data_IF_616810935486
#
_entry.id   IF_616810935486
#
_cell.length_a   1.000
_cell.length_b   1.000
_cell.length_c   1.000
_cell.angle_alpha   90.00
_cell.angle_beta   90.00
_cell.angle_gamma   90.00
#
_symmetry.space_group_name_H-M   'P 1'
#
loop_
_entity.id
_entity.type
_entity.pdbx_description
1 polymer ?
#
# COMPACT_ATOMS: atom_id res chain seq x y z
N UNK A 1 -8.37 16.95 1.79
CA UNK A 1 -8.11 16.21 3.12
C UNK A 1 -8.61 17.17 4.09
N UNK A 2 -8.27 18.46 4.21
CA UNK A 2 -8.60 19.44 4.41
C UNK A 2 -10.11 19.64 4.72
N UNK A 3 -10.83 19.98 3.91
CA UNK A 3 -11.98 19.41 3.58
C UNK A 3 -12.85 18.48 4.31
N UNK A 4 -12.65 17.04 4.39
CA UNK A 4 -12.50 15.86 5.14
C UNK A 4 -12.74 16.30 6.52
N UNK A 5 -11.88 16.48 7.18
CA UNK A 5 -11.42 16.73 8.58
C UNK A 5 -12.37 17.90 8.95
N UNK A 6 -12.63 18.63 8.32
CA UNK A 6 -13.44 20.01 8.50
C UNK A 6 -14.76 19.21 8.80
N UNK A 7 -15.05 18.85 7.74
CA UNK A 7 -16.72 18.59 7.69
C UNK A 7 -16.61 16.82 9.05
N UNK A 8 -15.91 16.40 9.37
CA UNK A 8 -15.71 15.54 10.46
C UNK A 8 -15.61 15.89 11.95
N UNK A 9 -15.12 16.67 11.99
CA UNK A 9 -14.95 17.89 13.02
C UNK A 9 -16.49 18.95 13.28
N UNK A 10 -17.40 19.49 12.25
CA UNK A 10 -18.34 19.46 12.17
C UNK A 10 -19.56 19.06 12.78
N UNK A 11 -19.58 17.89 12.84
CA UNK A 11 -20.48 16.75 13.19
C UNK A 11 -19.93 16.29 14.62
N UNK A 12 -19.26 17.21 14.89
CA UNK A 12 -18.77 16.35 16.66
C UNK A 12 -17.48 14.56 16.53
N UNK A 13 -17.30 14.50 15.68
CA UNK A 13 -16.20 13.48 15.27
C UNK A 13 -15.06 13.70 15.36
N UNK A 14 -14.31 13.49 16.49
CA UNK A 14 -12.97 14.03 17.13
C UNK A 14 -12.33 12.54 17.16
N UNK A 15 -12.52 11.90 17.40
CA UNK A 15 -11.93 10.05 17.42
C UNK A 15 -11.22 10.17 15.73
N UNK A 16 -10.76 10.97 14.73
CA UNK A 16 -10.06 10.12 13.75
C UNK A 16 -9.33 10.39 13.65
N UNK A 17 -8.39 9.54 12.96
CA UNK A 17 -7.11 9.86 12.44
C UNK A 17 -6.97 9.90 10.86
N UNK A 18 -6.33 10.58 10.17
CA UNK A 18 -5.97 10.54 8.86
C UNK A 18 -4.48 9.82 8.59
N UNK A 19 -4.97 8.84 8.34
CA UNK A 19 -3.23 8.21 7.35
C UNK A 19 -3.53 8.61 6.03
N UNK A 20 -2.34 8.98 5.37
CA UNK A 20 -1.64 9.66 4.13
C UNK A 20 -0.84 8.53 3.59
N UNK A 21 -0.87 8.54 1.96
CA UNK A 21 -0.35 7.54 1.72
C UNK A 21 0.36 8.24 0.11
N UNK A 22 1.28 8.18 -0.63
CA UNK A 22 1.50 7.68 -2.42
C UNK A 22 1.97 6.87 -2.80
N UNK A 23 0.96 6.93 -4.49
CA UNK A 23 1.44 5.68 -4.81
C UNK A 23 2.60 6.01 -5.77
N UNK A 24 3.00 7.20 -5.63
CA UNK A 24 4.35 7.12 -6.79
C UNK A 24 3.45 7.82 -8.06
N UNK A 25 4.26 7.90 -9.30
CA UNK A 25 3.66 7.75 -10.75
C UNK A 25 4.19 7.00 -11.53
N UNK A 26 3.37 7.34 -12.72
CA UNK A 26 3.79 6.24 -13.59
C UNK A 26 5.52 5.85 -13.60
N UNK A 27 6.31 6.20 -13.26
CA UNK A 27 8.07 5.88 -13.16
C UNK A 27 7.88 5.02 -12.08
N UNK A 28 7.30 5.33 -10.60
CA UNK A 28 7.41 4.39 -9.40
C UNK A 28 6.86 3.35 -9.74
N UNK A 29 5.47 3.40 -9.69
CA UNK A 29 4.68 2.33 -9.82
C UNK A 29 5.13 0.75 -10.21
N UNK A 30 5.76 0.76 -11.44
CA UNK A 30 6.20 -0.55 -12.05
C UNK A 30 7.27 -0.92 -11.33
N UNK A 31 8.50 -0.13 -10.99
CA UNK A 31 9.28 -0.62 -10.41
C UNK A 31 9.21 -1.21 -8.90
N UNK A 32 8.09 -0.44 -7.80
CA UNK A 32 7.51 -0.94 -6.87
C UNK A 32 6.89 -2.15 -6.87
N UNK A 33 5.76 -2.11 -8.03
CA UNK A 33 5.31 -3.36 -8.70
C UNK A 33 5.85 -5.10 -8.67
N UNK A 34 6.71 -4.80 -9.25
CA UNK A 34 7.71 -5.77 -9.51
C UNK A 34 8.40 -5.94 -8.28
N UNK A 35 9.13 -5.16 -7.99
CA UNK A 35 10.40 -5.65 -6.45
C UNK A 35 8.73 -6.62 -5.61
N UNK A 36 7.63 -5.87 -5.28
CA UNK A 36 6.28 -6.28 -4.56
C UNK A 36 6.09 -7.48 -4.90
N UNK A 37 5.84 -7.64 -6.21
CA UNK A 37 5.63 -8.75 -6.73
C UNK A 37 6.83 -10.09 -6.76
N UNK A 38 7.54 -9.55 -7.30
CA UNK A 38 8.92 -10.87 -6.63
C UNK A 38 9.07 -11.26 -5.07
N UNK A 39 9.01 -10.42 -4.00
CA UNK A 39 8.46 -10.57 -2.93
C UNK A 39 7.35 -11.03 -2.18
N UNK A 40 6.48 -10.98 -2.88
CA UNK A 40 5.12 -12.28 -3.01
C UNK A 40 4.99 -13.59 -3.46
N UNK A 41 5.95 -13.64 -4.26
CA UNK A 41 5.81 -14.87 -5.07
C UNK A 41 6.63 -16.02 -4.18
N UNK A 42 8.05 -15.53 -3.38
CA UNK A 42 8.60 -16.45 -2.56
C UNK A 42 8.15 -16.57 -1.10
N UNK A 43 6.78 -16.17 -1.09
CA UNK A 43 6.03 -16.49 -0.04
C UNK A 43 5.00 -17.73 -0.16
N UNK A 44 4.57 -18.83 0.96
CA UNK A 44 3.66 -19.59 0.75
C UNK A 44 2.34 -19.19 1.14
N UNK A 45 2.36 -18.60 0.01
CA UNK A 45 0.63 -18.56 -0.73
C UNK A 45 -0.18 -19.17 -1.36
N UNK A 46 -1.64 -19.54 -1.10
CA UNK A 46 -2.15 -19.93 -1.55
C UNK A 46 -2.59 -19.65 -3.04
N UNK A 47 -3.29 -20.58 -3.48
CA UNK A 47 -3.05 -20.65 -5.58
C UNK A 47 -4.54 -19.09 -5.61
N UNK A 48 -5.15 -19.05 -4.74
CA UNK A 48 -5.90 -17.58 -5.03
C UNK A 48 -4.92 -16.22 -5.23
N UNK A 49 -4.34 -16.46 -3.83
CA UNK A 49 -3.34 -15.49 -3.68
C UNK A 49 -2.21 -14.91 -4.45
N UNK A 50 -2.02 -16.00 -4.96
CA UNK A 50 -0.92 -16.19 -6.50
C UNK A 50 -1.44 -15.49 -7.50
N UNK A 51 -2.78 -15.94 -7.57
CA UNK A 51 -3.27 -15.44 -8.51
C UNK A 51 -3.40 -13.71 -9.13
N UNK A 52 -3.54 -13.48 -7.09
CA UNK A 52 -3.40 -11.91 -7.24
C UNK A 52 -2.49 -10.96 -7.31
N UNK A 53 -1.37 -11.85 -7.01
CA UNK A 53 0.30 -11.59 -7.27
C UNK A 53 0.24 -11.32 -8.50
N UNK A 54 -0.34 -12.00 -9.60
CA UNK A 54 -0.08 -11.81 -10.94
C UNK A 54 -0.74 -10.47 -11.44
N UNK A 55 -2.13 -10.30 -10.68
CA UNK A 55 -3.14 -9.68 -11.52
C UNK A 55 -3.14 -7.98 -10.57
N UNK A 56 -2.44 -7.97 -9.64
CA UNK A 56 -2.50 -6.41 -8.69
C UNK A 56 -1.98 -6.88 -7.60
N UNK A 57 -0.55 -7.40 -7.38
CA UNK A 57 0.32 -7.43 -5.82
C UNK A 57 -0.29 -6.47 -4.61
N UNK A 58 -0.92 -5.61 -5.10
CA UNK A 58 -1.10 -4.37 -3.95
C UNK A 58 -2.59 -5.02 -3.29
N UNK A 59 -3.08 -5.60 -4.12
CA UNK A 59 -4.66 -6.28 -3.22
C UNK A 59 -4.21 -7.41 -2.24
N UNK A 60 -2.93 -8.04 -2.09
CA UNK A 60 -2.55 -8.79 -1.56
C UNK A 60 -1.94 -8.25 -0.11
N UNK A 61 -1.85 -6.53 0.21
CA UNK A 61 -1.35 -6.48 1.32
C UNK A 61 -2.20 -5.74 1.89
N UNK A 62 -4.20 -6.22 1.17
CA UNK A 62 -5.31 -6.43 1.79
C UNK A 62 -6.09 -7.04 2.62
N UNK A 63 -4.83 -8.46 2.45
CA UNK A 63 -5.46 -9.79 3.15
C UNK A 63 -5.66 -9.76 4.11
N UNK A 64 -7.11 -9.83 4.89
CA UNK A 64 -7.21 -10.24 6.26
C UNK A 64 -6.77 -11.08 7.21
N UNK A 65 -6.31 -12.53 6.22
CA UNK A 65 -6.03 -13.62 6.73
C UNK A 65 -4.61 -13.28 7.29
N UNK A 66 -4.49 -14.11 9.19
CA UNK A 66 -3.36 -13.87 9.83
C UNK A 66 -2.21 -14.51 9.01
N UNK A 67 -2.66 -15.83 8.74
CA UNK A 67 -1.30 -16.41 7.97
C UNK A 67 -0.50 -15.57 7.12
N UNK A 68 -1.52 -14.59 6.42
CA UNK A 68 -0.90 -14.07 4.69
C UNK A 68 -0.07 -12.70 5.63
N UNK A 69 -1.11 -12.06 6.11
CA UNK A 69 -0.36 -10.53 6.79
C UNK A 69 0.75 -11.25 7.49
N UNK A 70 1.45 -12.00 8.07
CA UNK A 70 2.38 -12.40 8.92
C UNK A 70 3.23 -12.74 8.38
N UNK A 71 3.47 -13.21 7.09
CA UNK A 71 4.49 -13.26 6.08
C UNK A 71 4.42 -11.99 5.19
N UNK A 72 3.72 -11.21 5.18
CA UNK A 72 3.94 -9.56 4.87
C UNK A 72 4.65 -8.96 5.32
N UNK A 73 4.88 -9.13 6.95
CA UNK A 73 6.25 -8.15 7.47
C UNK A 73 7.18 -7.96 7.07
N UNK A 74 7.90 -8.33 6.30
CA UNK A 74 8.72 -8.01 5.48
C UNK A 74 8.51 -6.82 3.76
N UNK A 75 7.52 -6.84 3.38
CA UNK A 75 7.17 -6.51 2.18
C UNK A 75 7.74 -4.90 2.12
N UNK A 76 8.40 -4.81 0.49
CA UNK A 76 9.38 -3.65 0.04
C UNK A 76 7.55 -2.10 0.78
N UNK A 77 8.41 -0.93 0.96
CA UNK A 77 7.73 -0.14 1.14
C UNK A 77 7.47 0.76 0.28
N UNK A 78 6.46 0.94 -0.14
CA UNK A 78 6.78 2.23 -1.79
C UNK A 78 7.31 3.30 -1.21
N UNK A 79 7.05 4.01 -0.05
CA UNK A 79 8.15 5.11 0.06
C UNK A 79 8.98 4.91 -0.42
N UNK A 80 9.69 3.91 -0.53
CA UNK A 80 11.60 3.62 -0.52
C UNK A 80 11.58 3.71 -2.15
N UNK A 81 10.22 3.33 -3.34
CA UNK A 81 10.66 3.80 -4.25
C UNK A 81 10.05 4.79 -5.10
N UNK A 82 9.64 5.69 -4.25
CA UNK A 82 9.24 6.81 -4.90
C UNK A 82 10.37 7.62 -5.92
N UNK A 83 10.28 8.17 -6.66
CA UNK A 83 10.98 9.36 -7.33
C UNK A 83 11.60 10.53 -6.35
N UNK A 84 12.48 10.98 -6.63
CA UNK A 84 13.06 12.51 -5.69
C UNK A 84 11.97 13.42 -6.28
N UNK A 85 11.34 13.41 -7.18
CA UNK A 85 9.90 14.53 -7.65
C UNK A 85 8.49 13.75 -6.87
N UNK A 86 8.19 12.68 -6.66
CA UNK A 86 7.29 12.14 -6.02
C UNK A 86 7.72 12.29 -4.34
N UNK A 87 8.53 12.07 -3.74
CA UNK A 87 9.07 12.54 -2.62
C UNK A 87 9.10 13.94 -2.00
N UNK A 88 9.13 14.64 -2.95
CA UNK A 88 9.46 16.26 -2.94
C UNK A 88 7.63 17.07 -2.98
N UNK A 89 7.03 15.73 -3.68
CA UNK A 89 5.56 16.12 -3.60
C UNK A 89 4.66 15.58 -2.66
N UNK A 90 5.02 14.69 -1.96
CA UNK A 90 4.50 14.26 -0.95
C UNK A 90 4.84 14.44 0.84
N UNK A 91 6.25 15.09 0.78
CA UNK A 91 6.35 15.91 2.46
C UNK A 91 5.31 17.16 2.19
#
# INVERSE_FOLDING_TARGET
IILADQAYRSLGLTGHRILLNSLGDTTCRPVYRAALQDFLRALDLDEETRRRVEINPLRVLDDKRAEVQDQLTGAPLLADYLCDACKAYHE
#
